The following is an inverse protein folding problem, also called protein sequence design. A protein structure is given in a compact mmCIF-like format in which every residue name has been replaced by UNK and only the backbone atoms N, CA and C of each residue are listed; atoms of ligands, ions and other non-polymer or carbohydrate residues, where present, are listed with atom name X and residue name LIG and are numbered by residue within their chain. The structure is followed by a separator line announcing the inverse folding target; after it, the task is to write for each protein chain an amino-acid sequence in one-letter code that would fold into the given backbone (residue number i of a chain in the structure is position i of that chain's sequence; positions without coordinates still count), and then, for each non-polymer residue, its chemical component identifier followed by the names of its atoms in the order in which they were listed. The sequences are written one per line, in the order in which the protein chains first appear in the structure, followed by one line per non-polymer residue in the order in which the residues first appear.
data_IF_414399497637
#
_entry.id   IF_414399497637
#
_cell.length_a   1.000
_cell.length_b   1.000
_cell.length_c   1.000
_cell.angle_alpha   90.00
_cell.angle_beta   90.00
_cell.angle_gamma   90.00
#
_symmetry.space_group_name_H-M   'P 1'
#
loop_
_entity.id
_entity.type
_entity.pdbx_description
1 polymer ?
#
# COMPACT_ATOMS: atom_id res chain seq x y z
N UNK A 1 2.18 8.61 1.13
CA UNK A 1 1.55 7.81 -0.33
C UNK A 1 2.40 7.23 -1.23
N UNK A 2 4.37 7.79 -0.96
CA UNK A 2 5.03 6.72 -1.80
C UNK A 2 5.22 5.67 -0.81
N UNK A 3 5.46 6.04 0.62
CA UNK A 3 6.06 4.85 1.17
C UNK A 3 5.04 3.58 1.55
N UNK A 4 3.56 3.53 1.77
CA UNK A 4 2.96 2.51 1.41
C UNK A 4 2.96 2.29 0.39
N UNK A 5 2.97 2.35 -0.56
CA UNK A 5 2.96 2.26 -2.31
C UNK A 5 3.97 0.85 -2.38
N UNK A 6 5.29 1.64 -1.99
CA UNK A 6 7.18 0.88 -2.14
C UNK A 6 6.78 -0.46 -1.60
N UNK A 7 6.28 0.02 -0.29
CA UNK A 7 6.09 -1.43 0.53
C UNK A 7 5.00 -2.40 0.55
N UNK A 8 4.25 -1.97 0.05
CA UNK A 8 3.25 -2.91 -0.38
C UNK A 8 2.96 -3.32 -2.05
N UNK A 9 3.62 -3.03 -2.89
CA UNK A 9 3.31 -2.80 -4.15
C UNK A 9 4.11 -4.14 -4.55
N UNK A 10 5.16 -4.72 -3.79
CA UNK A 10 5.45 -6.15 -4.27
C UNK A 10 4.53 -7.24 -3.62
N UNK A 11 3.67 -7.02 -2.13
CA UNK A 11 3.35 -7.88 -1.52
C UNK A 11 2.06 -8.32 -1.74
N UNK A 12 0.97 -7.52 -3.28
CA UNK A 12 0.37 -7.29 -3.61
C UNK A 12 -0.18 -7.86 -4.92
N UNK A 13 -1.04 -8.72 -5.08
CA UNK A 13 -1.20 -8.62 -6.62
C UNK A 13 -2.34 -7.61 -7.32
N UNK A 14 -1.62 -8.04 -8.78
CA UNK A 14 -1.77 -7.07 -9.52
C UNK A 14 -3.12 -6.13 -9.51
N UNK A 15 -3.04 -4.41 -9.29
CA UNK A 15 -4.01 -4.02 -9.01
C UNK A 15 -5.42 -4.17 -9.80
N UNK A 16 -4.77 -4.33 -11.24
CA UNK A 16 -6.05 -4.93 -12.37
C UNK A 16 -7.36 -6.42 -11.96
N UNK A 17 -6.77 -6.79 -10.93
CA UNK A 17 -6.97 -8.61 -10.75
C UNK A 17 -7.51 -9.00 -9.54
N UNK A 18 -7.63 -7.78 -8.44
CA UNK A 18 -7.67 -8.22 -6.61
C UNK A 18 -8.66 -7.02 -6.14
N UNK A 19 -9.63 -7.90 -5.80
CA UNK A 19 -10.34 -7.59 -4.51
C UNK A 19 -9.59 -5.99 -3.63
N UNK A 20 -10.64 -4.96 -3.60
CA UNK A 20 -9.70 -4.40 -2.69
C UNK A 20 -9.38 -4.83 -1.45
N UNK A 21 -8.33 -4.48 -1.23
CA UNK A 21 -7.46 -4.64 -0.14
C UNK A 21 -8.24 -4.26 1.33
N UNK A 22 -8.03 -4.45 2.21
CA UNK A 22 -8.58 -3.73 3.77
C UNK A 22 -7.66 -4.03 4.24
N UNK A 23 -8.19 -3.20 5.66
CA UNK A 23 -6.72 -3.00 6.35
C UNK A 23 -6.49 -3.85 7.40
N UNK A 24 -7.47 -4.93 7.53
CA UNK A 24 -6.95 -6.58 7.95
C UNK A 24 -5.90 -7.14 7.10
N UNK A 25 -6.17 -7.25 5.73
CA UNK A 25 -5.71 -8.03 5.12
C UNK A 25 -3.93 -7.28 5.69
N UNK A 26 -3.47 -6.16 5.89
CA UNK A 26 -2.14 -5.64 5.93
C UNK A 26 -1.41 -6.23 7.90
N UNK A 27 -2.91 -6.71 8.15
CA UNK A 27 -2.91 -7.34 9.57
C UNK A 27 -1.76 -8.93 9.28
N UNK A 28 -2.68 -9.10 8.32
CA UNK A 28 -2.26 -10.89 8.14
C UNK A 28 -0.99 -10.79 7.51
N UNK A 29 -0.56 -10.31 6.24
CA UNK A 29 1.04 -10.15 6.02
C UNK A 29 1.80 -9.28 7.02
N UNK A 30 1.36 -8.53 7.90
CA UNK A 30 2.36 -8.30 9.19
C UNK A 30 2.64 -9.60 9.94
N UNK A 31 1.60 -10.50 10.21
CA UNK A 31 2.21 -11.78 11.20
C UNK A 31 2.91 -12.66 10.33
N UNK A 32 2.30 -13.20 9.01
CA UNK A 32 3.56 -13.84 7.93
C UNK A 32 4.67 -13.46 7.87
N UNK A 33 4.72 -12.56 7.72
CA UNK A 33 6.53 -11.93 7.48
C UNK A 33 6.99 -11.76 9.11
N UNK A 34 6.31 -11.65 10.08
CA UNK A 34 6.74 -11.65 11.50
C UNK A 34 7.32 -13.06 11.72
N UNK A 35 6.53 -13.96 11.25
CA UNK A 35 6.53 -15.47 11.78
C UNK A 35 8.12 -16.04 10.97
N UNK A 36 8.33 -15.14 10.41
CA UNK A 36 10.11 -15.45 9.02
C UNK A 36 9.91 -16.21 7.77
N UNK A 37 11.41 -16.74 7.83
CA UNK A 37 11.38 -17.53 6.36
C UNK A 37 10.31 -18.84 6.40
N UNK A 38 10.56 -19.54 7.64
CA UNK A 38 9.11 -21.03 7.18
C UNK A 38 8.04 -20.57 6.74
N UNK A 39 7.17 -19.30 7.22
CA UNK A 39 6.18 -19.01 6.94
C UNK A 39 6.36 -18.18 5.29
N UNK A 40 7.39 -17.77 5.20
CA UNK A 40 7.27 -16.99 3.73
C UNK A 40 7.54 -17.86 2.84
N UNK A 41 7.84 -19.11 2.85
CA UNK A 41 8.19 -20.17 1.71
C UNK A 41 6.72 -20.90 1.17
N UNK A 42 5.74 -20.80 2.62
CA UNK A 42 4.51 -20.93 2.53
C UNK A 42 3.45 -20.20 2.19
N UNK A 43 3.54 -19.30 2.17
CA UNK A 43 3.26 -18.44 1.49
C UNK A 43 3.31 -17.22 0.01
N UNK A 44 4.65 -17.41 -0.30
CA UNK A 44 5.50 -16.74 -0.98
C UNK A 44 6.30 -17.51 -1.76
N UNK A 45 6.83 -18.83 -1.57
CA UNK A 45 7.88 -19.46 -1.83
C UNK A 45 7.50 -20.02 -3.58
N UNK A 46 6.41 -19.25 -3.71
CA UNK A 46 6.21 -19.82 -5.68
C UNK A 46 6.63 -18.42 -6.24
N UNK A 47 7.36 -17.17 -5.65
CA UNK A 47 7.67 -16.16 -6.51
C UNK A 47 9.00 -16.03 -5.90
N UNK A 48 10.04 -16.23 -6.54
CA UNK A 48 11.57 -16.09 -6.32
C UNK A 48 12.52 -14.94 -6.05
N UNK A 49 11.10 -13.74 -7.36
CA UNK A 49 11.53 -12.51 -6.80
C UNK A 49 10.70 -11.66 -5.56
N UNK A 50 9.81 -11.73 -5.23
CA UNK A 50 9.09 -11.48 -4.23
C UNK A 50 10.33 -12.23 -2.57
N UNK A 51 10.84 -13.65 -2.92
CA UNK A 51 11.13 -14.09 -1.74
C UNK A 51 12.91 -13.66 -1.54
N UNK A 52 13.39 -13.26 -2.97
CA UNK A 52 14.65 -12.34 -2.96
C UNK A 52 14.51 -10.97 -1.77
N UNK A 53 13.31 -10.44 -2.52
CA UNK A 53 13.35 -8.81 -1.93
C UNK A 53 13.07 -8.77 -0.27
N UNK A 54 12.39 -9.92 0.35
CA UNK A 54 11.47 -10.14 1.62
C UNK A 54 13.14 -10.24 2.63
N UNK A 55 14.05 -11.72 1.85
CA UNK A 55 15.42 -12.17 2.39
C UNK A 55 16.17 -11.02 2.44
N UNK A 56 15.96 -10.20 1.28
CA UNK A 56 17.05 -8.68 1.35
C UNK A 56 16.79 -7.95 2.26
N UNK A 57 15.93 -7.60 2.98
CA UNK A 57 15.56 -6.76 3.71
C UNK A 57 15.08 -7.00 5.06
N UNK A 58 15.68 -7.29 6.25
CA UNK A 58 15.00 -7.57 7.18
C UNK A 58 13.90 -6.79 7.98
N UNK A 59 13.73 -5.19 7.41
CA UNK A 59 12.54 -4.27 8.19
C UNK A 59 11.31 -5.18 7.47
N UNK A 60 10.99 -5.68 6.80
CA UNK A 60 9.50 -6.25 6.24
C UNK A 60 8.54 -6.08 7.24
N UNK A 61 8.65 -7.35 8.65
CA UNK A 61 7.95 -6.99 9.44
C UNK A 61 7.65 -5.92 10.36
N UNK A 62 8.56 -5.05 10.41
CA UNK A 62 8.58 -3.77 11.26
C UNK A 62 7.61 -3.08 10.42
N UNK A 63 8.08 -2.85 8.70
CA UNK A 63 7.14 -1.78 8.23
C UNK A 63 5.85 -2.17 7.78
N UNK A 64 5.20 -3.47 7.64
CA UNK A 64 4.11 -4.36 7.87
C UNK A 64 3.10 -3.91 9.13
N UNK A 65 4.01 -4.26 10.07
CA UNK A 65 3.39 -3.86 11.44
C UNK A 65 3.06 -2.15 11.07
N UNK A 66 3.92 -1.14 11.47
CA UNK A 66 3.87 0.11 11.54
C UNK A 66 2.78 0.68 10.76
N UNK A 67 2.10 -0.10 9.15
CA UNK A 67 1.55 0.33 8.73
C UNK A 67 0.28 0.39 8.77
N UNK A 68 -0.18 -1.29 9.77
CA UNK A 68 -1.49 -1.83 10.07
C UNK A 68 -1.89 -0.93 11.34
N UNK A 69 -0.61 -0.60 12.19
CA UNK A 69 -0.82 0.50 13.55
C UNK A 69 -1.28 1.68 12.93
N UNK A 70 -0.94 2.23 12.33
CA UNK A 70 -0.85 3.80 11.74
C UNK A 70 -2.32 3.84 11.27
N UNK A 71 -2.53 2.86 10.77
CA UNK A 71 -4.08 2.70 10.20
C UNK A 71 -5.24 2.73 11.57
N UNK A 72 -4.83 1.53 11.75
CA UNK A 72 -5.71 1.01 13.38
C UNK A 72 -5.55 1.86 14.24
N UNK A 73 -4.64 2.63 14.95
CA UNK A 73 -5.03 2.89 15.96
C UNK A 73 -3.93 4.50 15.43
N UNK A 74 -3.24 5.40 14.60
CA UNK A 74 -3.48 6.25 14.20
C UNK A 74 -4.70 7.21 13.73
N UNK A 75 -5.17 6.74 12.55
CA UNK A 75 -6.29 6.98 11.85
C UNK A 75 -7.62 6.20 12.47
N UNK A 76 -7.52 5.69 13.14
CA UNK A 76 -8.67 4.75 13.61
C UNK A 76 -9.63 4.35 12.85
N UNK A 77 -9.28 3.66 11.49
CA UNK A 77 -9.85 2.57 9.90
C UNK A 77 -10.50 1.29 11.27
N UNK A 78 -11.52 1.52 10.62
CA UNK A 78 -12.32 -0.34 10.64
C UNK A 78 -11.60 -1.42 10.29
N UNK A 79 -11.61 -2.84 10.55
CA UNK A 79 -10.72 -3.58 9.60
C UNK A 79 -11.12 -3.51 8.58
N UNK A 80 -12.90 -3.47 8.06
CA UNK A 80 -12.94 -3.74 7.14
C UNK A 80 -13.05 -2.69 5.62
N UNK A 81 -12.39 -1.55 6.21
CA UNK A 81 -12.56 -0.37 5.61
C UNK A 81 -11.26 -1.06 4.17
N UNK A 82 -11.92 -0.49 3.30
CA UNK A 82 -11.18 -1.10 1.69
C UNK A 82 -10.18 0.33 1.51
N UNK A 83 -9.18 -0.26 1.77
CA UNK A 83 -7.74 0.93 1.38
C UNK A 83 -7.40 0.88 0.30
N UNK A 84 -7.07 1.56 -0.98
CA UNK A 84 -7.01 1.48 -2.51
C UNK A 84 -5.18 2.44 -2.79
N UNK A 85 -4.21 1.66 -2.84
CA UNK A 85 -2.80 1.89 -2.27
C UNK A 85 -2.13 2.00 -4.18
N UNK A 86 -2.88 3.45 -4.70
CA UNK A 86 -2.08 3.76 -5.95
C UNK A 86 -0.90 4.26 -6.25
N UNK A 87 -0.07 4.33 -7.15
CA UNK A 87 0.89 5.05 -7.48
C UNK A 87 0.27 6.50 -8.25
N UNK A 88 -0.50 5.97 -9.21
CA UNK A 88 -1.15 6.91 -9.92
C UNK A 88 -2.67 6.82 -10.09
N UNK A 89 -3.51 7.70 -10.28
CA UNK A 89 -4.76 7.39 -10.46
C UNK A 89 -4.85 8.55 -11.86
N UNK A 90 -5.62 7.73 -13.10
CA UNK A 90 -5.87 7.84 -14.27
C UNK A 90 -4.39 8.80 -14.90
N UNK A 91 -3.60 7.88 -14.59
CA UNK A 91 -1.91 8.59 -15.18
C UNK A 91 -1.77 9.49 -14.29
N UNK A 92 -1.94 10.31 -13.20
CA UNK A 92 -1.68 11.67 -12.20
C UNK A 92 -1.25 11.23 -11.32
N UNK A 93 0.36 11.41 -11.09
CA UNK A 93 1.00 10.85 -9.79
C UNK A 93 0.36 11.41 -8.60
N UNK A 94 -0.19 10.55 -7.94
CA UNK A 94 -0.68 10.68 -6.42
C UNK A 94 0.29 11.03 -5.12
N UNK A 95 0.43 12.94 -5.24
CA UNK A 95 0.85 13.58 -4.95
C UNK A 95 0.84 15.03 -4.21
N UNK A 96 1.15 15.51 -3.16
CA UNK A 96 0.98 16.52 -2.75
C UNK A 96 1.08 18.01 -4.20
N UNK A 97 2.18 17.75 -4.89
CA UNK A 97 2.18 18.81 -5.90
C UNK A 97 1.00 18.95 -6.91
N UNK A 98 0.28 17.52 -7.32
CA UNK A 98 -0.66 17.96 -7.93
C UNK A 98 -2.03 18.58 -7.35
N UNK A 99 -2.17 18.55 -5.66
CA UNK A 99 -2.95 19.29 -4.89
C UNK A 99 -2.71 21.15 -5.09
N UNK A 100 -0.86 21.05 -5.18
CA UNK A 100 -0.64 22.30 -4.99
C UNK A 100 -0.58 23.30 -6.66
N UNK A 101 -0.89 22.26 -7.76
CA UNK A 101 -1.08 23.14 -9.01
C UNK A 101 -2.81 23.37 -9.03
N UNK A 102 -3.24 22.79 -8.29
CA UNK A 102 -4.68 22.73 -8.42
C UNK A 102 -5.03 23.74 -7.83
N UNK A 103 -4.04 24.00 -6.12
CA UNK A 103 -4.43 25.31 -5.87
C UNK A 103 -4.33 26.79 -6.33
N UNK A 104 -2.98 26.52 -6.56
CA UNK A 104 -2.12 27.57 -7.71
C UNK A 104 -3.49 27.90 -8.79
N UNK A 105 -3.76 27.24 -9.78
CA UNK A 105 -4.65 27.50 -10.75
C UNK A 105 -6.52 27.79 -10.27
N UNK A 106 -6.96 27.13 -8.89
CA UNK A 106 -7.78 27.35 -8.84
C UNK A 106 -7.90 28.61 -8.14
N UNK A 107 -6.81 29.71 -8.52
CA UNK A 107 -7.37 31.15 -8.55
C UNK A 107 -8.00 31.58 -9.84
N UNK A 108 -8.43 30.76 -10.73
CA UNK A 108 -8.81 30.57 -12.08
C UNK A 108 -10.01 29.78 -11.94
N UNK A 109 -10.83 30.50 -13.12
CA UNK A 109 -12.04 29.56 -12.97
C UNK A 109 -12.24 28.22 -13.52
N UNK A 110 -12.22 27.35 -12.88
CA UNK A 110 -12.22 25.77 -13.18
C UNK A 110 -14.07 25.61 -14.02
N UNK A 111 -13.65 25.48 -15.09
CA UNK A 111 -15.39 24.63 -15.33
C UNK A 111 -15.35 23.18 -15.44
N UNK A 112 -15.94 22.35 -14.75
CA UNK A 112 -16.24 20.99 -15.38
C UNK A 112 -16.81 20.82 -16.41
N UNK A 113 -16.51 20.47 -17.85
CA UNK A 113 -17.14 20.01 -18.72
C UNK A 113 -17.47 18.97 -18.66
N UNK A 114 -18.86 18.37 -18.74
CA UNK A 114 -19.66 17.37 -18.45
C UNK A 114 -19.55 16.94 -20.26
#
# INVERSE_FOLDING_TARGET
MSYFYDRLNPLLPEFNAAPPIKVSTLATYAEQLCQGKPSWKTQWGHDDVLMEEIEGRPEWCLDMTFMHALLRLGYEFGSDRPVEIGKRIDGTELGWALGATISMVSGGELKCIV
#
